data_IF_742677427105
#
_entry.id   IF_742677427105
#
_cell.length_a   1.000
_cell.length_b   1.000
_cell.length_c   1.000
_cell.angle_alpha   90.00
_cell.angle_beta   90.00
_cell.angle_gamma   90.00
#
_symmetry.space_group_name_H-M   'P 1'
#
loop_
_entity.id
_entity.type
_entity.pdbx_description
1 polymer ?
#
# COMPACT_ATOMS: atom_id res chain seq x y z
N UNK A 1 -4.67 -7.47 0.03
CA UNK A 1 -5.19 -8.21 -0.72
C UNK A 1 -4.98 -9.60 0.21
N UNK A 2 -3.86 -9.88 0.07
CA UNK A 2 -3.75 -11.57 0.52
C UNK A 2 -4.81 -11.22 1.97
N UNK A 3 -4.93 -10.65 2.76
CA UNK A 3 -5.52 -11.32 4.34
C UNK A 3 -7.63 -10.86 4.11
N UNK A 4 -7.40 -10.16 2.46
CA UNK A 4 -9.08 -9.79 2.06
C UNK A 4 -9.12 -10.83 1.27
N UNK A 5 -8.39 -12.06 0.53
CA UNK A 5 -8.37 -13.42 -0.46
C UNK A 5 -8.18 -13.97 1.08
N UNK A 6 -7.71 -14.07 2.31
CA UNK A 6 -7.91 -15.26 3.23
C UNK A 6 -9.35 -15.40 3.93
N UNK A 7 -9.93 -14.03 4.52
CA UNK A 7 -11.06 -13.96 4.95
C UNK A 7 -12.19 -14.42 3.63
N UNK A 8 -12.04 -13.85 1.96
CA UNK A 8 -13.18 -14.76 1.67
C UNK A 8 -12.83 -16.27 1.12
N UNK A 9 -11.64 -16.81 1.93
CA UNK A 9 -11.73 -18.22 2.02
C UNK A 9 -11.99 -18.96 3.03
N UNK A 10 -12.68 -18.54 4.26
CA UNK A 10 -13.16 -18.52 5.31
C UNK A 10 -12.07 -18.67 6.57
N UNK A 11 -11.29 -18.15 6.43
CA UNK A 11 -9.58 -17.94 7.50
C UNK A 11 -10.12 -16.66 8.21
N UNK A 12 -10.24 -17.46 9.86
CA UNK A 12 -10.41 -16.76 11.05
C UNK A 12 -8.92 -15.92 11.06
N UNK A 13 -9.01 -14.48 10.71
CA UNK A 13 -7.35 -13.55 10.63
C UNK A 13 -7.30 -12.91 12.39
N UNK A 14 -6.20 -13.39 12.88
CA UNK A 14 -5.78 -12.62 14.06
C UNK A 14 -4.93 -12.13 14.14
N UNK A 15 -4.96 -10.80 14.27
CA UNK A 15 -3.72 -9.75 14.06
C UNK A 15 -3.18 -9.47 15.24
N UNK A 16 -1.63 -9.80 15.19
CA UNK A 16 -0.89 -9.58 16.30
C UNK A 16 0.05 -8.91 16.30
N UNK A 17 0.52 -7.67 16.85
CA UNK A 17 1.72 -6.85 16.79
C UNK A 17 2.93 -7.68 17.21
N UNK A 18 4.29 -7.26 16.82
CA UNK A 18 5.83 -7.75 17.12
C UNK A 18 5.89 -6.60 18.51
N UNK A 19 5.26 -5.41 18.83
CA UNK A 19 5.81 -4.40 19.66
C UNK A 19 4.64 -4.85 21.03
N UNK A 20 3.93 -5.52 21.03
CA UNK A 20 3.29 -6.24 22.10
C UNK A 20 4.09 -6.83 23.29
N UNK A 21 4.19 -6.49 24.15
CA UNK A 21 5.03 -6.92 25.28
C UNK A 21 4.85 -8.16 25.62
N UNK A 22 3.25 -9.02 25.19
CA UNK A 22 2.83 -10.49 25.30
C UNK A 22 3.04 -10.79 24.05
N UNK A 23 3.53 -10.40 22.85
CA UNK A 23 3.38 -11.18 21.86
C UNK A 23 3.79 -12.62 21.50
N UNK A 24 4.56 -13.01 22.19
CA UNK A 24 4.58 -14.70 22.61
C UNK A 24 3.67 -15.32 22.83
N UNK A 25 3.01 -14.77 24.02
CA UNK A 25 1.39 -15.45 24.07
C UNK A 25 0.72 -15.35 23.48
N UNK A 26 0.29 -13.78 23.10
CA UNK A 26 -0.59 -13.93 21.87
C UNK A 26 -0.27 -15.02 20.68
N UNK A 27 0.57 -15.29 20.28
CA UNK A 27 0.97 -15.90 19.00
C UNK A 27 1.02 -17.42 19.41
N UNK A 28 0.94 -18.03 20.55
CA UNK A 28 0.81 -19.35 20.94
C UNK A 28 -0.32 -19.37 20.74
N UNK A 29 -1.24 -18.17 21.79
CA UNK A 29 -2.93 -19.13 22.04
C UNK A 29 -3.54 -18.62 21.20
N UNK A 30 -3.07 -17.70 19.40
CA UNK A 30 -4.13 -17.56 18.34
C UNK A 30 -4.12 -18.99 17.54
N UNK A 31 -3.56 -19.98 17.32
CA UNK A 31 -3.83 -20.53 16.34
C UNK A 31 -5.12 -21.93 16.55
N UNK A 32 -5.79 -21.71 18.11
CA UNK A 32 -7.11 -22.19 17.76
C UNK A 32 -7.58 -22.54 16.95
N UNK A 33 -8.66 -23.12 15.89
CA UNK A 33 -9.72 -23.30 15.22
C UNK A 33 -10.89 -22.57 16.40
N UNK A 34 -11.43 -21.74 15.70
CA UNK A 34 -12.99 -21.43 16.25
C UNK A 34 -13.92 -22.68 16.47
N UNK A 35 -15.04 -22.28 17.21
CA UNK A 35 -16.13 -23.52 17.90
C UNK A 35 -16.81 -23.68 16.06
N UNK A 36 -16.58 -23.05 15.24
CA UNK A 36 -17.58 -23.54 13.70
C UNK A 36 -16.30 -24.22 12.79
N UNK A 37 -14.92 -24.39 13.07
CA UNK A 37 -13.66 -24.80 12.05
C UNK A 37 -13.51 -24.21 11.25
N UNK A 38 -13.52 -22.46 11.63
CA UNK A 38 -12.92 -21.50 10.44
C UNK A 38 -10.89 -22.06 10.73
N UNK A 39 -10.40 -22.08 9.94
CA UNK A 39 -8.67 -22.35 9.80
C UNK A 39 -8.29 -20.77 10.18
N UNK A 40 -7.11 -20.95 11.28
CA UNK A 40 -6.98 -19.86 11.84
C UNK A 40 -5.74 -18.83 10.83
N UNK A 41 -5.64 -17.53 10.38
CA UNK A 41 -4.83 -17.12 9.76
C UNK A 41 -3.98 -15.72 10.60
N UNK A 42 -2.81 -16.19 11.08
CA UNK A 42 -2.04 -14.79 12.00
C UNK A 42 -1.21 -14.01 11.05
N UNK A 43 -2.10 -12.63 11.30
CA UNK A 43 -0.86 -11.47 10.28
C UNK A 43 -0.16 -10.97 11.75
N UNK A 44 0.99 -11.01 11.70
CA UNK A 44 2.23 -10.64 12.80
C UNK A 44 2.53 -9.54 11.83
N UNK A 45 2.32 -8.21 12.43
CA UNK A 45 2.65 -7.13 12.16
C UNK A 45 3.62 -6.70 12.44
N UNK A 46 4.70 -5.45 12.28
CA UNK A 46 5.62 -5.12 13.07
C UNK A 46 6.96 -6.09 13.01
N UNK A 47 7.00 -7.20 12.68
CA UNK A 47 7.80 -8.13 13.00
C UNK A 47 9.53 -7.52 13.23
N UNK A 48 9.80 -6.05 12.67
CA UNK A 48 10.85 -5.56 12.87
C UNK A 48 11.12 -5.27 14.65
N UNK A 49 9.99 -5.14 15.53
CA UNK A 49 10.21 -4.87 16.68
C UNK A 49 10.60 -6.29 17.28
N UNK A 50 10.47 -7.56 17.03
CA UNK A 50 10.64 -8.90 17.75
C UNK A 50 12.49 -9.14 18.09
N UNK A 51 12.78 -9.11 19.23
CA UNK A 51 14.06 -9.78 19.56
C UNK A 51 13.96 -11.29 19.09
N UNK A 52 15.49 -11.90 19.28
CA UNK A 52 15.78 -12.86 19.09
C UNK A 52 14.60 -14.02 19.80
N UNK A 53 14.62 -14.00 21.31
CA UNK A 53 13.70 -14.86 21.68
C UNK A 53 12.41 -15.07 21.67
N UNK A 54 11.48 -13.59 20.97
CA UNK A 54 10.83 -13.73 20.35
C UNK A 54 10.50 -14.53 19.12
N UNK A 55 11.08 -14.16 18.36
CA UNK A 55 11.48 -14.39 16.85
C UNK A 55 11.61 -16.38 16.72
N UNK A 56 12.45 -16.53 17.72
CA UNK A 56 12.29 -17.85 17.93
C UNK A 56 10.74 -18.86 18.23
N UNK A 57 10.46 -18.61 19.20
CA UNK A 57 9.32 -18.63 19.85
C UNK A 57 8.58 -18.73 18.33
N UNK A 58 7.73 -17.34 17.29
CA UNK A 58 7.38 -17.65 16.53
C UNK A 58 7.42 -18.52 15.21
N UNK A 59 9.06 -18.62 14.96
CA UNK A 59 9.57 -20.10 14.16
C UNK A 59 8.82 -21.36 14.40
N UNK A 60 8.95 -21.76 16.03
CA UNK A 60 8.09 -22.93 16.69
C UNK A 60 6.94 -22.91 16.61
N UNK A 61 6.13 -21.64 17.06
CA UNK A 61 5.18 -21.86 16.43
C UNK A 61 4.50 -22.37 15.03
N UNK A 62 5.34 -21.59 14.32
CA UNK A 62 4.53 -21.81 13.10
C UNK A 62 5.14 -23.33 12.64
N UNK A 63 6.00 -23.91 12.66
CA UNK A 63 6.49 -25.32 12.74
C UNK A 63 5.55 -26.68 13.48
N UNK A 64 5.16 -26.08 14.75
CA UNK A 64 4.05 -26.65 15.33
C UNK A 64 2.81 -26.87 14.53
N UNK A 65 2.39 -25.44 14.30
CA UNK A 65 0.89 -25.39 13.44
C UNK A 65 0.95 -25.40 11.83
N UNK A 66 1.18 -26.42 10.99
CA UNK A 66 1.97 -26.05 9.73
C UNK A 66 0.26 -26.04 9.15
N UNK A 67 -1.02 -26.39 9.11
CA UNK A 67 -2.24 -25.80 9.03
C UNK A 67 -2.51 -24.67 8.93
N UNK A 68 -1.72 -23.68 9.94
CA UNK A 68 -2.16 -22.43 10.47
C UNK A 68 -1.44 -21.25 9.02
N UNK A 69 -2.53 -20.23 8.33
CA UNK A 69 -1.68 -19.54 7.88
C UNK A 69 -1.13 -18.43 8.39
N UNK A 70 0.15 -18.05 7.61
CA UNK A 70 0.78 -16.81 8.20
C UNK A 70 1.38 -15.78 7.22
N UNK A 71 0.70 -14.23 7.66
CA UNK A 71 1.41 -13.50 6.84
C UNK A 71 2.39 -12.44 8.06
N UNK A 72 3.43 -12.85 7.66
CA UNK A 72 4.59 -11.95 8.76
C UNK A 72 4.75 -10.29 7.53
N UNK A 73 4.63 -9.33 8.12
CA UNK A 73 4.58 -8.14 7.76
C UNK A 73 6.09 -7.33 8.40
N UNK A 74 7.28 -7.17 8.22
CA UNK A 74 8.80 -6.69 8.14
C UNK A 74 8.74 -5.32 7.69
N UNK A 75 8.60 -3.96 7.90
CA UNK A 75 8.55 -3.01 7.45
C UNK A 75 10.18 -2.48 6.89
N UNK A 76 11.27 -3.67 7.19
CA UNK A 76 12.50 -3.33 7.13
C UNK A 76 12.96 -2.26 8.20
N UNK A 77 14.37 -1.84 7.79
CA UNK A 77 14.54 -0.76 9.26
C UNK A 77 16.02 -0.83 10.27
N UNK A 78 15.46 -0.84 11.47
CA UNK A 78 16.17 -1.22 12.48
C UNK A 78 15.30 -2.13 13.37
N UNK A 79 16.12 -3.45 13.18
CA UNK A 79 15.54 -4.67 13.59
C UNK A 79 16.89 -5.72 14.24
N UNK A 80 16.39 -6.54 14.93
CA UNK A 80 17.38 -8.07 15.28
C UNK A 80 17.39 -8.73 13.47
N UNK A 81 19.07 -8.85 13.17
CA UNK A 81 19.17 -9.46 11.79
C UNK A 81 18.78 -11.01 12.00
N UNK A 82 19.01 -11.20 13.45
CA UNK A 82 19.21 -12.72 13.42
C UNK A 82 17.76 -13.34 13.56
N UNK A 83 16.96 -12.40 13.89
CA UNK A 83 15.27 -12.45 13.99
C UNK A 83 14.55 -12.32 12.31
N UNK A 84 14.64 -11.60 11.57
CA UNK A 84 14.61 -11.23 10.53
C UNK A 84 15.07 -12.29 10.06
N UNK A 85 16.45 -13.10 9.88
CA UNK A 85 16.95 -13.91 9.32
C UNK A 85 15.95 -15.49 9.72
N UNK A 86 15.95 -15.83 10.92
CA UNK A 86 14.80 -16.74 11.40
C UNK A 86 13.77 -16.94 10.68
N UNK A 87 12.84 -15.83 10.93
CA UNK A 87 11.50 -15.35 10.23
C UNK A 87 11.46 -15.38 8.41
N UNK A 88 12.81 -15.15 8.27
CA UNK A 88 12.75 -15.35 6.38
C UNK A 88 12.85 -16.99 5.84
N UNK A 89 13.41 -17.59 7.14
CA UNK A 89 13.89 -19.02 6.94
C UNK A 89 12.79 -19.48 7.12
N UNK A 90 12.35 -19.58 8.16
CA UNK A 90 10.70 -19.76 8.18
C UNK A 90 9.29 -20.04 7.05
N UNK A 91 9.53 -18.67 6.63
CA UNK A 91 8.51 -18.11 5.78
C UNK A 91 8.63 -19.47 4.50
N UNK A 92 7.82 -19.96 3.64
CA UNK A 92 7.61 -20.58 2.28
C UNK A 92 7.58 -19.54 1.11
N UNK A 93 7.75 -18.16 1.70
CA UNK A 93 7.67 -16.91 0.46
C UNK A 93 8.18 -16.15 1.29
N UNK A 94 8.87 -15.60 0.32
CA UNK A 94 9.39 -13.47 1.06
C UNK A 94 8.75 -12.97 -0.07
N UNK A 95 8.38 -11.84 0.05
CA UNK A 95 8.09 -10.52 -1.29
C UNK A 95 8.22 -9.54 -0.28
N UNK A 96 9.41 -9.01 -1.53
CA UNK A 96 9.61 -7.57 -1.30
C UNK A 96 8.96 -6.50 -1.44
N UNK A 97 8.78 -5.80 -0.50
CA UNK A 97 7.84 -4.40 -0.97
C UNK A 97 8.61 -3.16 -0.74
N UNK A 98 9.23 -2.83 -1.86
CA UNK A 98 10.01 -2.05 -2.38
C UNK A 98 9.22 -0.55 -2.57
N UNK A 99 9.70 0.70 -2.48
CA UNK A 99 9.17 1.60 -2.70
C UNK A 99 8.78 1.87 -3.98
N UNK A 100 7.36 2.04 -4.63
CA UNK A 100 7.43 2.08 -5.62
C UNK A 100 8.14 3.55 -6.45
N UNK A 101 8.87 2.90 -7.69
CA UNK A 101 9.53 4.29 -7.76
C UNK A 101 9.41 4.05 -9.75
N UNK A 102 9.05 5.18 -10.56
CA UNK A 102 9.51 5.49 -11.78
C UNK A 102 8.52 4.69 -12.53
N UNK A 103 8.87 3.47 -13.51
CA UNK A 103 7.56 2.71 -13.97
C UNK A 103 6.84 2.02 -13.01
N UNK A 104 7.39 1.49 -11.88
CA UNK A 104 6.83 0.33 -10.83
C UNK A 104 5.77 1.02 -10.59
N UNK A 105 5.37 2.47 -10.61
CA UNK A 105 4.10 2.59 -10.13
C UNK A 105 3.01 2.55 -10.93
N UNK A 106 3.60 2.87 -12.53
CA UNK A 106 2.52 2.65 -13.68
C UNK A 106 2.16 1.35 -13.57
N UNK A 107 3.01 0.41 -13.36
CA UNK A 107 2.97 -1.24 -13.64
C UNK A 107 1.63 -1.73 -12.22
N UNK A 108 2.30 -0.89 -11.32
CA UNK A 108 1.23 -0.77 -9.78
C UNK A 108 -0.18 -0.58 -10.64
N UNK A 109 -0.45 0.51 -10.77
CA UNK A 109 -1.77 1.00 -11.29
C UNK A 109 -2.48 -0.05 -12.49
N UNK A 110 -1.89 -0.61 -13.06
CA UNK A 110 -1.70 -1.79 -14.06
C UNK A 110 -2.43 -2.95 -13.32
N UNK A 111 -1.59 -2.83 -12.34
CA UNK A 111 -2.23 -3.81 -11.76
C UNK A 111 -3.59 -4.44 -10.51
N UNK A 112 -3.47 -2.84 -10.17
CA UNK A 112 -5.26 -2.66 -9.42
C UNK A 112 -6.23 -2.05 -10.39
N UNK A 113 -6.15 -2.32 -11.46
CA UNK A 113 -7.08 -2.53 -12.84
C UNK A 113 -7.23 -3.84 -12.88
N UNK A 114 -6.56 -4.27 -13.08
CA UNK A 114 -6.59 -6.22 -13.40
C UNK A 114 -7.03 -6.41 -12.19
N UNK A 115 -6.86 -6.26 -10.92
CA UNK A 115 -7.18 -6.63 -9.40
C UNK A 115 -8.66 -6.12 -10.06
N UNK A 116 -9.47 -4.84 -10.23
CA UNK A 116 -10.80 -4.93 -10.45
C UNK A 116 -11.02 -5.56 -11.28
N UNK A 117 -11.01 -6.25 -12.42
CA UNK A 117 -11.03 -7.09 -13.46
C UNK A 117 -11.21 -6.04 -14.31
N UNK A 118 -10.92 -5.09 -14.63
CA UNK A 118 -10.99 -3.64 -15.33
C UNK A 118 -9.70 -3.75 -15.91
N UNK A 119 -9.54 -2.72 -17.32
CA UNK A 119 -8.41 -2.15 -17.92
C UNK A 119 -8.07 -0.74 -17.94
N UNK A 120 -7.23 -0.11 -18.36
CA UNK A 120 -6.90 1.61 -18.44
C UNK A 120 -6.03 1.28 -19.29
N UNK A 121 -5.76 2.77 -20.62
CA UNK A 121 -5.18 3.04 -21.13
C UNK A 121 -3.97 3.70 -20.63
N UNK A 122 -2.84 3.94 -21.22
CA UNK A 122 -1.62 4.70 -20.48
C UNK A 122 -1.59 5.94 -20.76
N UNK A 123 -2.75 6.58 -21.19
CA UNK A 123 -2.81 8.23 -20.62
C UNK A 123 -3.63 8.25 -19.54
N UNK A 124 -4.85 7.18 -19.33
CA UNK A 124 -5.19 7.02 -17.70
C UNK A 124 -4.58 7.18 -16.91
N UNK A 125 -3.86 6.00 -16.85
CA UNK A 125 -2.49 5.28 -15.97
C UNK A 125 -1.87 6.73 -15.63
N UNK A 126 -0.97 7.73 -16.55
CA UNK A 126 -0.28 8.60 -16.44
C UNK A 126 -1.15 9.62 -15.91
N UNK A 127 -2.92 10.20 -15.84
CA UNK A 127 -3.27 10.56 -15.58
C UNK A 127 -3.67 10.72 -13.84
N UNK A 128 -3.81 9.68 -13.60
CA UNK A 128 -3.94 9.32 -12.45
C UNK A 128 -2.55 9.14 -11.26
N UNK A 129 -1.48 8.88 -12.25
CA UNK A 129 0.17 9.56 -11.16
C UNK A 129 0.15 10.56 -11.29
N UNK A 130 0.06 11.40 -12.40
CA UNK A 130 -0.02 12.99 -12.08
C UNK A 130 -1.10 13.71 -11.65
N UNK A 131 -2.01 13.18 -10.93
CA UNK A 131 -3.70 13.77 -10.22
C UNK A 131 -2.89 13.45 -8.76
N UNK A 132 -3.15 11.89 -8.46
CA UNK A 132 -2.56 11.35 -6.96
C UNK A 132 -1.13 11.37 -6.18
N UNK A 133 -0.49 11.44 -7.37
CA UNK A 133 0.85 11.32 -6.97
C UNK A 133 1.25 9.37 -6.92
N UNK A 134 2.68 9.15 -5.96
CA UNK A 134 3.19 7.82 -5.99
C UNK A 134 2.43 6.95 -4.98
N UNK A 135 1.46 7.57 -3.70
CA UNK A 135 0.98 6.19 -2.68
C UNK A 135 0.45 5.63 -3.36
N UNK A 136 0.97 4.34 -2.87
CA UNK A 136 0.14 3.18 -3.12
C UNK A 136 -1.34 3.12 -2.77
N UNK A 137 -1.66 3.29 -2.15
CA UNK A 137 -3.29 3.76 -1.25
C UNK A 137 -3.84 4.74 -2.11
N UNK A 138 -3.27 5.86 -1.68
CA UNK A 138 -4.59 7.33 -2.78
C UNK A 138 -4.49 6.13 -4.21
N UNK A 139 -3.47 5.74 -4.76
CA UNK A 139 -3.80 5.00 -5.64
C UNK A 139 -4.64 3.78 -6.59
N UNK A 140 -4.50 2.97 -5.63
CA UNK A 140 -5.47 1.65 -5.33
C UNK A 140 -6.89 2.07 -5.16
N UNK A 141 -6.93 3.39 -3.83
CA UNK A 141 -8.61 4.18 -4.05
C UNK A 141 -8.78 4.74 -5.04
N UNK A 142 -8.16 5.58 -5.93
CA UNK A 142 -8.60 6.26 -7.07
C UNK A 142 -8.65 5.11 -8.12
N UNK A 143 -8.10 4.16 -8.38
CA UNK A 143 -8.59 3.13 -9.38
C UNK A 143 -10.20 2.35 -8.91
N UNK A 144 -9.82 2.25 -7.00
CA UNK A 144 -11.33 1.37 -6.91
C UNK A 144 -12.29 2.29 -7.13
N UNK A 145 -12.82 3.50 -6.93
CA UNK A 145 -13.73 4.38 -7.44
C UNK A 145 -13.84 4.58 -8.92
N UNK A 146 -12.90 4.99 -9.75
CA UNK A 146 -13.01 5.10 -11.13
C UNK A 146 -13.71 3.83 -11.47
N UNK A 147 -12.90 2.45 -10.75
CA UNK A 147 -13.63 0.63 -11.59
C UNK A 147 -15.34 0.86 -10.78
N UNK A 148 -15.72 1.73 -9.59
CA UNK A 148 -17.21 1.67 -9.16
C UNK A 148 -18.00 2.57 -9.63
N UNK A 149 -17.33 3.60 -10.58
CA UNK A 149 -18.58 4.75 -11.09
C UNK A 149 -18.69 4.63 -12.53
N UNK A 150 -17.42 4.06 -12.82
CA UNK A 150 -17.65 4.33 -14.73
C UNK A 150 -17.76 2.40 -15.27
N UNK A 151 -19.03 1.86 -15.96
CA UNK A 151 -19.42 0.79 -16.09
C UNK A 151 -18.72 -0.14 -17.00
N UNK A 152 -18.02 1.03 -17.78
CA UNK A 152 -17.29 0.31 -18.90
C UNK A 152 -15.78 -0.52 -18.38
N UNK A 153 -15.91 -1.70 -19.16
CA UNK A 153 -14.84 -2.79 -18.91
C UNK A 153 -12.90 -1.98 -19.15
N UNK A 154 -12.90 -1.26 -20.19
CA UNK A 154 -12.05 0.14 -20.48
C UNK A 154 -12.09 1.42 -20.40
N UNK A 155 -11.25 1.97 -18.84
CA UNK A 155 -11.40 3.06 -18.80
C UNK A 155 -10.81 3.92 -19.44
N UNK A 156 -11.22 4.90 -20.64
CA UNK A 156 -10.23 6.33 -21.15
C UNK A 156 -10.00 7.52 -20.19
N UNK A 157 -9.17 7.84 -20.81
CA UNK A 157 -8.39 9.19 -20.23
C UNK A 157 -9.80 10.02 -19.81
N UNK A 158 -10.54 10.36 -21.11
CA UNK A 158 -11.37 11.03 -21.27
C UNK A 158 -12.66 11.07 -20.25
N UNK A 159 -13.03 9.30 -19.81
CA UNK A 159 -13.54 9.32 -18.82
C UNK A 159 -13.01 9.39 -17.18
N UNK A 160 -11.95 9.15 -17.27
CA UNK A 160 -11.40 9.61 -15.52
C UNK A 160 -11.14 10.72 -15.80
N UNK A 161 -10.85 11.59 -16.27
CA UNK A 161 -10.44 13.28 -16.12
C UNK A 161 -11.88 13.97 -15.97
N UNK A 162 -12.81 13.05 -16.46
CA UNK A 162 -14.21 14.13 -14.98
C UNK A 162 -14.29 13.56 -14.09
N UNK A 163 -13.17 13.11 -13.32
CA UNK A 163 -13.14 12.78 -11.93
C UNK A 163 -11.92 12.93 -11.07
N UNK A 164 -11.01 13.82 -12.48
CA UNK A 164 -9.66 13.91 -11.80
C UNK A 164 -9.66 15.56 -12.77
N UNK A 165 -10.14 15.76 -13.56
CA UNK A 165 -9.69 17.19 -14.03
C UNK A 165 -9.92 19.01 -13.32
N UNK A 166 -9.60 18.38 -11.83
CA UNK A 166 -9.43 19.51 -10.98
C UNK A 166 -8.35 19.31 -10.37
N UNK A 167 -7.76 17.95 -10.46
CA UNK A 167 -6.60 17.54 -10.15
C UNK A 167 -5.02 17.45 -10.25
N UNK A 168 -4.70 18.43 -11.63
CA UNK A 168 -3.47 18.51 -11.86
C UNK A 168 -2.60 19.51 -11.19
N UNK A 169 -2.29 18.61 -10.06
CA UNK A 169 -1.36 19.48 -9.01
C UNK A 169 -0.32 20.56 -9.76
N UNK A 170 -0.87 21.75 -9.39
CA UNK A 170 0.22 22.78 -10.32
C UNK A 170 1.38 22.78 -9.41
N UNK A 171 2.31 21.91 -11.25
CA UNK A 171 3.76 21.91 -10.89
C UNK A 171 4.74 23.26 -10.71
N UNK A 172 5.28 22.46 -10.01
CA UNK A 172 6.09 24.37 -9.54
C UNK A 172 6.59 24.73 -10.21
N UNK A 173 6.98 24.64 -11.75
CA UNK A 173 7.31 25.11 -13.03
C UNK A 173 6.31 25.43 -13.82
N UNK A 174 4.96 25.38 -13.61
CA UNK A 174 3.56 26.28 -13.93
C UNK A 174 3.45 27.26 -13.36
N UNK A 175 3.72 27.62 -12.12
CA UNK A 175 4.19 28.69 -11.30
C UNK A 175 5.18 29.76 -11.66
N UNK A 176 6.62 29.06 -12.07
CA UNK A 176 7.75 30.02 -12.03
C UNK A 176 7.24 30.23 -13.46
N UNK A 177 6.75 29.95 -14.52
CA UNK A 177 6.38 30.04 -15.97
C UNK A 177 5.47 31.69 -15.78
N UNK A 178 4.44 31.05 -14.93
CA UNK A 178 3.52 32.45 -14.55
C UNK A 178 4.54 33.48 -14.42
N UNK A 179 4.83 33.53 -13.09
CA UNK A 179 6.18 34.31 -12.28
C UNK A 179 7.05 35.12 -14.04
N UNK A 180 7.42 33.94 -14.44
CA UNK A 180 8.34 34.81 -15.44
C UNK A 180 7.44 35.28 -16.78
N UNK A 181 6.51 35.22 -16.74
CA UNK A 181 5.65 35.58 -18.10
C UNK A 181 4.80 37.09 -17.17
N UNK A 182 5.00 37.19 -16.02
CA UNK A 182 4.32 38.53 -15.15
C UNK A 182 2.87 37.89 -15.08
N UNK A 183 2.27 36.97 -15.51
CA UNK A 183 0.69 36.74 -15.16
C UNK A 183 0.76 36.36 -12.84
N UNK A 184 0.81 37.30 -13.03
CA UNK A 184 0.51 37.90 -11.30
C UNK A 184 -0.36 36.81 -10.91
N UNK A 185 -1.55 37.02 -11.28
CA UNK A 185 -2.75 36.59 -10.48
C UNK A 185 -3.04 35.10 -10.92
N UNK A 186 -2.06 34.41 -12.03
CA UNK A 186 -1.66 32.92 -12.41
C UNK A 186 -0.96 32.25 -11.49
N UNK A 187 0.32 33.06 -11.09
CA UNK A 187 1.09 32.69 -9.96
C UNK A 187 0.54 33.02 -8.70
N UNK A 188 -0.28 33.48 -8.36
CA UNK A 188 -0.63 33.20 -7.03
C UNK A 188 -1.54 32.14 -6.87
N UNK A 189 -2.78 32.28 -7.44
CA UNK A 189 -3.90 31.23 -7.75
C UNK A 189 -3.08 29.88 -7.24
N UNK A 190 -2.62 29.71 -8.80
CA UNK A 190 -1.41 28.14 -8.56
C UNK A 190 -0.72 27.74 -7.47
N UNK A 191 -0.27 28.97 -6.54
CA UNK A 191 0.89 28.58 -5.37
C UNK A 191 -0.50 28.64 -4.25
N UNK A 192 -0.95 29.32 -3.97
CA UNK A 192 -2.41 29.15 -3.24
C UNK A 192 -2.71 27.57 -3.01
N UNK A 193 -3.11 27.21 -4.27
CA UNK A 193 -3.40 25.87 -4.89
C UNK A 193 -2.53 24.48 -4.38
N UNK A 194 -1.49 25.34 -4.68
CA UNK A 194 -0.27 23.84 -4.17
C UNK A 194 -0.33 23.80 -2.47
N UNK A 195 0.04 24.76 -2.37
CA UNK A 195 -0.09 25.24 -0.56
C UNK A 195 -1.08 24.56 -0.04
N UNK A 196 -2.21 24.59 -0.54
CA UNK A 196 -3.78 24.09 0.40
C UNK A 196 -3.46 22.02 -0.15
N UNK A 197 -2.77 22.01 -1.04
CA UNK A 197 -2.29 20.25 -1.63
C UNK A 197 -1.02 19.70 -0.73
N UNK A 198 -1.04 20.39 0.10
CA UNK A 198 -0.05 20.03 1.14
C UNK A 198 1.48 20.18 0.58
N UNK A 199 1.81 21.34 -0.91
CA UNK A 199 3.28 21.49 -1.42
C UNK A 199 3.83 22.01 -0.14
N UNK A 200 5.46 21.58 -0.44
CA UNK A 200 6.14 22.20 0.74
C UNK A 200 6.46 23.22 -0.52
N UNK A 201 7.08 24.99 0.24
CA UNK A 201 8.04 25.52 -0.64
C UNK A 201 9.17 25.06 -1.30
N UNK A 202 9.79 23.70 -0.48
CA UNK A 202 10.92 23.28 -1.17
C UNK A 202 10.63 23.03 -2.51
N UNK A 203 9.56 22.00 -2.80
CA UNK A 203 9.35 21.13 -3.61
C UNK A 203 8.26 22.22 -4.88
N UNK A 204 8.11 22.96 -4.51
CA UNK A 204 7.49 24.41 -5.36
C UNK A 204 8.96 25.00 -6.22
N UNK A 205 9.85 24.59 -5.67
CA UNK A 205 11.38 25.95 -6.08
C UNK A 205 12.08 25.19 -6.44
N UNK A 206 12.18 23.13 -6.58
CA UNK A 206 13.12 22.94 -7.90
C UNK A 206 12.27 22.43 -9.12
#
# INVERSE_FOLDING_TARGET
>A
RAVAAWRAAGFEIHEVSGKSPEVAADIVMSPSPDLFGAAPGILLRQAEALDDPAAAKVCDTIAANPDTAWIIWHAGGRGSPKAKARLSKAAGQTIAADPLKGRGVADFVISEFRFQGRSADQATIALLVDAVGTDPRGLASAVAQLCSDIEQAHITRDAAAQYYSGHVGVKGYEIADAVAERRVADAVESLRYALLEGGTSAGIMT
#
